data_IF_441244585263
#
_entry.id   IF_441244585263
#
_cell.length_a   1.000
_cell.length_b   1.000
_cell.length_c   1.000
_cell.angle_alpha   90.00
_cell.angle_beta   90.00
_cell.angle_gamma   90.00
#
_symmetry.space_group_name_H-M   'P 1'
#
loop_
_entity.id
_entity.type
_entity.pdbx_description
1 polymer ?
#
# COMPACT_ATOMS: atom_id res chain seq x y z
N UNK A 1 -17.20 33.58 -34.60
CA UNK A 1 -17.24 32.14 -34.85
C UNK A 1 -16.63 31.32 -34.65
N UNK A 2 -15.15 31.81 -35.11
CA UNK A 2 -13.64 32.00 -34.66
C UNK A 2 -13.03 31.52 -33.34
N UNK A 3 -13.42 32.91 -32.51
CA UNK A 3 -12.59 32.61 -31.21
C UNK A 3 -13.21 31.12 -30.14
N UNK A 4 -14.41 30.63 -30.70
CA UNK A 4 -15.08 29.60 -29.94
C UNK A 4 -14.73 28.21 -30.45
N UNK A 5 -14.11 28.25 -31.71
CA UNK A 5 -13.59 27.41 -32.48
C UNK A 5 -12.42 26.50 -31.41
N UNK A 6 -11.52 27.98 -31.77
CA UNK A 6 -9.70 27.73 -30.93
C UNK A 6 -10.31 27.83 -29.40
N UNK A 7 -11.09 27.70 -28.61
CA UNK A 7 -11.65 27.79 -27.36
C UNK A 7 -11.79 25.92 -27.14
N UNK A 8 -12.38 25.12 -27.95
CA UNK A 8 -12.94 24.25 -27.85
C UNK A 8 -11.74 23.42 -28.11
N UNK A 9 -10.78 23.55 -29.22
CA UNK A 9 -9.67 22.93 -29.87
C UNK A 9 -9.18 22.64 -28.52
N UNK A 10 -9.03 23.83 -27.84
CA UNK A 10 -7.81 24.36 -27.17
C UNK A 10 -8.34 23.10 -25.69
N UNK A 11 -9.19 23.27 -25.12
CA UNK A 11 -9.91 22.34 -23.87
C UNK A 11 -10.14 20.97 -24.41
N UNK A 12 -10.25 20.16 -25.93
CA UNK A 12 -9.81 19.01 -26.49
C UNK A 12 -8.49 18.43 -26.16
N UNK A 13 -7.73 19.49 -26.41
CA UNK A 13 -5.87 19.06 -26.09
C UNK A 13 -5.75 19.21 -24.82
N UNK A 14 -6.05 20.08 -23.73
CA UNK A 14 -6.42 19.75 -22.42
C UNK A 14 -6.82 18.55 -21.78
N UNK A 15 -7.71 18.28 -22.17
CA UNK A 15 -8.78 16.59 -21.63
C UNK A 15 -7.51 16.09 -22.08
N UNK A 16 -7.05 15.51 -23.61
CA UNK A 16 -5.96 14.51 -24.01
C UNK A 16 -4.67 14.38 -23.46
N UNK A 17 -4.30 15.04 -22.87
CA UNK A 17 -3.47 15.98 -22.08
C UNK A 17 -3.55 15.46 -20.74
N UNK A 18 -4.59 15.69 -20.20
CA UNK A 18 -4.97 15.25 -18.60
C UNK A 18 -4.72 13.78 -18.88
N UNK A 19 -5.50 13.34 -19.68
CA UNK A 19 -5.72 11.69 -19.64
C UNK A 19 -4.64 11.03 -19.85
N UNK A 20 -3.47 11.11 -20.35
CA UNK A 20 -2.42 10.66 -20.45
C UNK A 20 -1.43 11.29 -19.51
N UNK A 21 -1.08 12.47 -18.81
CA UNK A 21 -0.25 12.67 -17.48
C UNK A 21 -0.97 12.55 -16.39
N UNK A 22 -2.40 12.70 -16.00
CA UNK A 22 -2.98 12.69 -14.56
C UNK A 22 -2.01 11.46 -14.09
N UNK A 23 -2.16 10.12 -14.44
CA UNK A 23 -1.69 9.06 -13.29
C UNK A 23 -0.10 9.21 -12.93
N UNK A 24 0.48 9.62 -13.87
CA UNK A 24 1.83 9.82 -13.88
C UNK A 24 2.49 11.25 -12.68
N UNK A 25 1.03 12.05 -13.14
CA UNK A 25 1.74 13.34 -12.59
C UNK A 25 0.87 12.96 -10.89
N UNK A 26 -0.22 12.20 -10.34
CA UNK A 26 -0.71 11.49 -9.47
C UNK A 26 -0.03 10.99 -8.58
N UNK A 27 0.79 10.01 -9.00
CA UNK A 27 1.97 9.37 -8.75
C UNK A 27 3.26 10.00 -8.32
N UNK A 28 3.76 10.96 -9.20
CA UNK A 28 4.62 12.26 -8.61
C UNK A 28 4.17 13.23 -7.51
N UNK A 29 2.53 13.44 -7.44
CA UNK A 29 2.59 14.44 -6.00
C UNK A 29 2.21 13.33 -5.31
N UNK A 30 1.95 12.02 -5.29
CA UNK A 30 2.50 11.23 -3.94
C UNK A 30 3.34 10.93 -3.08
N UNK A 31 4.97 11.34 -4.11
CA UNK A 31 5.95 10.98 -3.26
C UNK A 31 6.17 12.40 -2.29
N UNK A 32 5.16 13.30 -2.50
CA UNK A 32 5.70 14.62 -1.29
C UNK A 32 4.37 14.41 -0.33
N UNK A 33 3.39 14.14 -0.67
CA UNK A 33 2.39 13.86 0.43
C UNK A 33 1.06 12.92 -0.35
N UNK A 34 0.49 12.02 1.08
CA UNK A 34 -0.69 11.26 0.72
C UNK A 34 -1.37 11.82 1.85
N UNK A 35 -3.21 11.71 1.63
CA UNK A 35 -3.93 12.23 2.58
C UNK A 35 -3.78 10.84 3.43
N UNK A 36 -4.13 11.10 4.81
CA UNK A 36 -4.14 10.04 5.60
C UNK A 36 -6.29 9.98 5.90
N UNK A 37 -6.37 8.84 5.43
CA UNK A 37 -7.87 8.29 5.46
C UNK A 37 -8.50 7.88 7.13
N UNK A 38 -7.34 6.75 7.30
CA UNK A 38 -7.50 5.63 8.42
C UNK A 38 -6.02 5.34 9.26
N UNK A 39 -5.95 5.68 10.34
CA UNK A 39 -5.09 4.77 11.12
C UNK A 39 -5.98 3.94 12.08
N UNK A 40 -5.23 3.02 12.45
CA UNK A 40 -5.59 2.25 13.22
C UNK A 40 -4.35 1.63 13.93
N UNK A 41 -4.20 1.07 15.14
CA UNK A 41 -3.36 0.06 15.99
C UNK A 41 -2.92 -1.24 15.15
N UNK A 42 -2.16 -2.05 15.11
CA UNK A 42 -1.92 -3.19 14.72
C UNK A 42 -2.05 -4.38 16.15
N UNK A 43 -3.23 -4.67 15.98
CA UNK A 43 -3.54 -5.82 16.79
C UNK A 43 -3.02 -7.09 16.72
N UNK A 44 -3.22 -7.72 15.53
CA UNK A 44 -2.76 -8.73 14.67
C UNK A 44 -1.91 -8.73 13.37
N UNK A 45 -0.66 -9.40 13.39
CA UNK A 45 0.12 -9.59 11.74
C UNK A 45 0.61 -10.79 12.14
N UNK A 46 0.28 -11.47 10.87
CA UNK A 46 0.48 -13.12 10.80
C UNK A 46 0.81 -13.33 9.49
N UNK A 47 1.03 -14.75 8.73
CA UNK A 47 1.56 -15.44 7.83
C UNK A 47 0.01 -16.28 7.18
N UNK A 48 -0.33 -15.85 6.24
CA UNK A 48 -1.53 -16.26 5.99
C UNK A 48 -0.92 -17.73 4.83
N UNK A 49 -0.35 -17.02 4.06
CA UNK A 49 0.37 -18.11 3.23
C UNK A 49 1.51 -17.72 2.62
N UNK A 50 2.22 -18.60 2.99
CA UNK A 50 3.93 -18.59 2.95
C UNK A 50 4.43 -18.62 1.89
N UNK A 51 3.31 -19.47 0.67
CA UNK A 51 4.00 -19.72 -0.45
C UNK A 51 3.72 -18.60 -1.43
N UNK A 52 2.07 -17.98 -0.88
CA UNK A 52 1.94 -16.79 -2.22
C UNK A 52 2.54 -15.72 -1.23
N UNK A 53 3.06 -15.88 -0.44
CA UNK A 53 3.85 -14.27 0.49
C UNK A 53 2.51 -13.70 0.68
N UNK A 54 1.63 -14.13 1.38
CA UNK A 54 0.14 -13.67 2.01
C UNK A 54 0.71 -13.31 3.94
N UNK A 55 0.62 -11.80 3.93
CA UNK A 55 0.66 -11.58 5.40
C UNK A 55 -0.69 -10.90 5.41
N UNK A 56 -1.05 -11.22 7.16
CA UNK A 56 -2.46 -10.96 7.60
C UNK A 56 -2.09 -9.53 8.29
N UNK A 57 -2.65 -8.46 8.35
CA UNK A 57 -2.41 -7.29 8.53
C UNK A 57 -3.68 -6.96 9.61
N UNK A 58 -4.09 -7.32 10.40
CA UNK A 58 -5.42 -7.12 11.25
C UNK A 58 -6.19 -8.01 10.23
N UNK A 59 -7.65 -7.56 10.28
CA UNK A 59 -8.31 -7.91 9.07
C UNK A 59 -8.14 -8.05 7.79
N UNK A 60 -7.22 -7.34 7.30
CA UNK A 60 -6.46 -6.97 5.51
C UNK A 60 -5.37 -8.11 5.39
N UNK A 61 -5.88 -8.67 4.22
CA UNK A 61 -4.71 -10.02 3.42
C UNK A 61 -3.64 -8.57 2.48
N UNK A 62 -2.32 -9.10 3.24
CA UNK A 62 -1.74 -8.25 1.85
C UNK A 62 -0.54 -8.86 1.81
N UNK A 63 -0.53 -8.70 0.35
CA UNK A 63 0.62 -9.20 -0.41
C UNK A 63 2.16 -8.96 -0.06
N UNK A 64 3.06 -9.80 0.07
CA UNK A 64 4.44 -9.56 0.07
C UNK A 64 4.95 -9.81 -0.92
N UNK A 65 4.38 -9.81 -2.53
CA UNK A 65 5.15 -9.43 -3.55
C UNK A 65 5.35 -8.17 -4.06
N UNK A 66 6.56 -8.25 -4.95
CA UNK A 66 6.83 -6.82 -5.19
C UNK A 66 5.48 -6.78 -6.74
N UNK A 67 5.51 -5.45 -7.40
CA UNK A 67 4.85 -4.93 -8.06
C UNK A 67 4.72 -6.20 -9.81
N UNK A 68 6.15 -6.58 -9.67
CA UNK A 68 6.35 -7.52 -10.88
C UNK A 68 5.84 -8.36 -10.65
N UNK A 69 4.74 -9.07 -9.38
CA UNK A 69 4.76 -10.39 -9.03
C UNK A 69 5.48 -11.53 -8.46
N UNK A 70 6.98 -11.10 -8.09
CA UNK A 70 8.26 -11.58 -7.57
C UNK A 70 7.74 -11.58 -5.68
N UNK A 71 7.84 -13.09 -5.28
CA UNK A 71 8.25 -12.43 -3.56
C UNK A 71 9.50 -11.44 -3.46
N UNK A 72 9.00 -10.72 -2.25
CA UNK A 72 9.89 -9.49 -1.70
C UNK A 72 11.10 -10.32 -1.61
N UNK A 73 12.09 -9.63 -0.91
CA UNK A 73 13.33 -10.23 -0.37
C UNK A 73 13.68 -10.22 0.88
N UNK A 74 12.41 -10.16 1.73
CA UNK A 74 12.14 -10.22 3.39
C UNK A 74 12.11 -11.42 3.48
N UNK A 75 12.77 -12.18 4.43
CA UNK A 75 12.59 -13.28 5.17
C UNK A 75 12.65 -13.46 6.37
N UNK A 76 10.62 -14.20 6.64
CA UNK A 76 10.14 -13.98 7.72
C UNK A 76 10.36 -15.48 8.47
N UNK A 77 10.82 -15.19 9.63
CA UNK A 77 11.41 -16.58 10.47
C UNK A 77 10.79 -16.23 11.92
N UNK A 78 10.70 -17.75 12.55
CA UNK A 78 11.00 -18.24 13.61
C UNK A 78 12.10 -17.91 14.46
N UNK A 79 12.11 -17.50 15.36
CA UNK A 79 13.21 -17.58 16.42
C UNK A 79 12.93 -18.78 17.49
N UNK A 80 13.73 -19.82 17.82
CA UNK A 80 13.56 -20.65 19.03
C UNK A 80 12.67 -20.28 20.21
N UNK A 81 12.82 -18.96 20.56
CA UNK A 81 11.76 -18.24 21.39
C UNK A 81 10.37 -18.13 20.92
N UNK A 82 9.78 -18.83 19.71
CA UNK A 82 8.56 -18.15 19.26
C UNK A 82 8.86 -16.88 18.91
N UNK A 83 9.51 -16.09 18.53
CA UNK A 83 9.87 -14.42 18.02
C UNK A 83 9.22 -14.71 16.93
N UNK A 84 8.67 -14.28 16.24
CA UNK A 84 8.59 -13.50 14.74
C UNK A 84 9.57 -12.51 14.31
N UNK A 85 10.84 -12.71 13.61
CA UNK A 85 11.98 -11.59 12.85
C UNK A 85 11.47 -11.85 11.39
N UNK A 86 11.65 -10.26 11.31
CA UNK A 86 11.40 -9.77 9.92
C UNK A 86 12.96 -9.54 9.28
N UNK A 87 13.14 -10.33 8.34
CA UNK A 87 15.16 -9.81 7.94
C UNK A 87 14.66 -9.30 6.51
N UNK A 88 16.37 -8.48 6.39
CA UNK A 88 16.34 -7.95 5.29
C UNK A 88 17.81 -7.15 5.25
N UNK A 89 18.63 -8.14 4.01
CA UNK A 89 19.58 -7.38 4.08
C UNK A 89 20.94 -7.25 5.07
N UNK A 90 20.84 -8.17 5.98
CA UNK A 90 21.19 -8.16 7.16
C UNK A 90 20.82 -7.39 8.31
N UNK A 91 19.99 -6.88 8.24
CA UNK A 91 18.95 -5.97 9.32
C UNK A 91 18.01 -6.96 9.57
N UNK A 92 18.21 -6.91 10.91
CA UNK A 92 16.51 -7.78 11.75
C UNK A 92 15.81 -6.96 12.86
N UNK A 93 14.57 -7.34 12.69
CA UNK A 93 13.48 -6.60 13.43
C UNK A 93 12.52 -7.99 14.09
N UNK A 94 12.68 -7.96 15.40
CA UNK A 94 12.23 -8.93 16.45
C UNK A 94 10.61 -8.34 16.48
N UNK A 95 9.35 -8.39 15.83
CA UNK A 95 7.96 -7.93 15.99
C UNK A 95 7.02 -8.96 17.00
N UNK A 96 7.80 -9.70 17.46
CA UNK A 96 6.92 -9.94 19.20
C UNK A 96 6.46 -11.37 18.90
N UNK A 97 5.69 -12.37 20.18
CA UNK A 97 5.75 -13.42 19.83
C UNK A 97 4.75 -14.02 18.89
N UNK A 98 4.65 -15.05 18.62
CA UNK A 98 3.83 -15.54 17.78
C UNK A 98 2.89 -16.50 18.86
N UNK A 99 1.63 -15.82 18.72
CA UNK A 99 0.63 -16.66 19.19
C UNK A 99 0.02 -18.15 18.36
N UNK A 100 -0.66 -19.05 19.11
CA UNK A 100 -1.06 -20.38 18.02
C UNK A 100 -1.97 -20.21 16.68
N UNK A 101 -2.13 -18.81 16.45
CA UNK A 101 -2.99 -19.01 15.16
C UNK A 101 -2.47 -18.18 14.15
N UNK A 102 -0.77 -18.34 14.51
CA UNK A 102 0.49 -17.47 13.57
C UNK A 102 0.10 -16.00 13.56
N UNK A 103 -0.64 -15.47 14.78
CA UNK A 103 -0.39 -14.19 14.26
C UNK A 103 0.40 -13.39 15.50
N UNK A 104 1.24 -12.34 15.68
CA UNK A 104 1.98 -11.67 16.15
C UNK A 104 1.13 -10.47 16.85
N UNK A 105 1.46 -10.31 17.81
CA UNK A 105 0.64 -9.31 18.68
C UNK A 105 2.02 -8.16 19.50
N UNK A 106 1.30 -6.77 19.21
CA UNK A 106 2.69 -5.81 19.54
C UNK A 106 3.27 -5.82 20.92
N UNK A 107 4.29 -6.21 21.22
CA UNK A 107 5.22 -6.16 22.49
C UNK A 107 5.12 -5.33 23.17
N UNK A 108 4.46 -4.80 24.41
CA UNK A 108 4.29 -3.61 25.27
C UNK A 108 5.58 -2.64 25.23
N UNK A 109 5.60 -1.66 24.55
CA UNK A 109 5.70 -0.36 24.26
C UNK A 109 6.37 -0.52 22.66
N UNK A 110 6.24 -1.03 22.09
CA UNK A 110 5.67 -1.18 20.75
C UNK A 110 4.90 -0.35 20.05
N UNK A 111 5.22 0.39 19.09
CA UNK A 111 4.04 1.37 18.62
C UNK A 111 4.00 0.94 16.96
N UNK A 112 2.98 0.21 16.63
CA UNK A 112 2.53 -0.66 15.58
C UNK A 112 0.94 -0.14 15.13
N UNK A 113 1.37 0.44 13.91
CA UNK A 113 0.41 0.89 13.21
C UNK A 113 -0.07 0.81 11.89
N UNK A 114 -1.24 0.09 11.22
CA UNK A 114 -1.37 0.65 10.26
C UNK A 114 -2.63 1.48 9.88
N UNK A 115 -1.87 2.31 8.76
CA UNK A 115 -2.37 3.79 8.03
C UNK A 115 -2.67 3.58 6.45
N UNK A 116 -4.11 3.68 6.30
CA UNK A 116 -4.62 3.64 5.09
C UNK A 116 -4.60 5.40 4.50
N UNK A 117 -3.76 5.21 3.31
CA UNK A 117 -3.86 6.76 2.95
C UNK A 117 -4.21 6.46 1.70
N UNK A 118 -4.48 7.72 1.06
CA UNK A 118 -5.13 8.05 -0.60
C UNK A 118 -4.17 8.97 -0.99
N UNK A 119 -4.04 9.11 -2.58
CA UNK A 119 -3.66 10.17 -3.41
C UNK A 119 -4.35 11.29 -3.40
N UNK A 120 -3.51 12.77 -3.31
CA UNK A 120 -4.28 13.97 -3.34
C UNK A 120 -5.06 13.78 -4.86
N UNK A 121 -4.03 13.60 -6.38
CA UNK A 121 -5.24 13.70 -7.10
C UNK A 121 -6.00 12.47 -7.91
N UNK A 122 -6.90 12.11 -8.18
CA UNK A 122 -7.71 11.47 -8.36
C UNK A 122 -7.29 11.53 -10.70
N UNK A 123 -7.21 10.49 -11.01
CA UNK A 123 -7.54 10.18 -12.64
C UNK A 123 -8.66 9.74 -13.33
N UNK A 124 -9.14 10.08 -14.20
CA UNK A 124 -9.76 9.73 -15.26
C UNK A 124 -9.25 8.03 -15.70
N UNK A 125 -10.56 7.39 -16.00
CA UNK A 125 -10.30 6.19 -16.37
C UNK A 125 -11.42 6.01 -17.57
N UNK A 126 -11.73 6.60 -18.83
CA UNK A 126 -12.90 6.45 -19.45
C UNK A 126 -13.12 5.10 -20.64
N UNK A 127 -11.83 4.91 -20.52
CA UNK A 127 -11.22 3.38 -21.41
C UNK A 127 -11.58 2.07 -20.40
N UNK A 128 -11.96 2.41 -19.16
CA UNK A 128 -11.60 1.22 -18.07
C UNK A 128 -13.16 0.57 -18.19
N UNK A 129 -13.13 -0.67 -19.00
CA UNK A 129 -13.78 -1.89 -19.03
C UNK A 129 -13.61 -2.91 -18.13
N UNK A 130 -15.24 -3.05 -17.01
CA UNK A 130 -15.25 -4.13 -16.34
C UNK A 130 -15.69 -5.39 -16.69
N UNK A 131 -15.28 -6.20 -17.89
CA UNK A 131 -16.31 -7.65 -18.40
C UNK A 131 -17.26 -8.30 -17.55
N UNK A 132 -16.93 -8.49 -15.88
CA UNK A 132 -17.16 -9.43 -15.42
C UNK A 132 -18.85 -8.28 -14.43
N UNK A 133 -18.49 -7.30 -13.98
CA UNK A 133 -19.59 -6.28 -13.50
C UNK A 133 -20.20 -5.55 -13.93
N UNK A 134 -20.05 -5.26 -15.27
CA UNK A 134 -20.18 -4.38 -16.74
C UNK A 134 -19.85 -2.44 -15.60
N UNK A 135 -19.58 -2.04 -14.26
CA UNK A 135 -18.89 -0.99 -13.76
C UNK A 135 -17.48 -1.01 -13.66
N UNK A 136 -17.07 0.17 -14.14
CA UNK A 136 -15.68 0.28 -13.75
C UNK A 136 -15.76 1.95 -13.15
N UNK A 137 -15.31 2.23 -12.40
CA UNK A 137 -15.32 3.80 -11.76
C UNK A 137 -14.74 4.61 -12.54
N UNK A 138 -15.45 6.13 -12.85
CA UNK A 138 -14.75 6.90 -13.95
C UNK A 138 -13.85 7.37 -14.11
N UNK A 139 -13.32 7.22 -12.32
CA UNK A 139 -12.39 8.00 -12.03
C UNK A 139 -11.55 7.16 -10.97
N UNK A 140 -10.34 7.07 -11.11
CA UNK A 140 -9.20 6.14 -10.28
C UNK A 140 -8.41 6.67 -9.13
N UNK A 141 -7.69 6.14 -8.38
CA UNK A 141 -7.20 6.99 -7.37
C UNK A 141 -6.10 5.67 -6.49
N UNK A 142 -4.75 5.96 -6.23
CA UNK A 142 -4.22 5.63 -5.41
C UNK A 142 -4.47 5.25 -3.95
N UNK A 143 -4.81 4.36 -3.34
CA UNK A 143 -4.91 3.98 -2.01
C UNK A 143 -3.35 3.04 -1.78
N UNK A 144 -2.66 3.66 -0.01
CA UNK A 144 -1.98 3.28 -0.02
C UNK A 144 -2.45 2.94 1.52
N UNK A 145 -1.53 1.58 1.87
CA UNK A 145 -1.59 0.81 3.25
C UNK A 145 0.40 0.63 3.27
N UNK A 146 0.36 1.28 4.63
CA UNK A 146 1.53 1.83 5.46
C UNK A 146 1.42 0.95 6.85
N UNK A 147 1.79 0.30 6.90
CA UNK A 147 2.40 -0.71 8.23
C UNK A 147 3.86 0.25 8.57
N UNK A 148 3.72 0.69 9.90
CA UNK A 148 4.87 0.80 10.87
C UNK A 148 4.84 0.43 11.80
N UNK A 149 5.97 -0.04 12.19
CA UNK A 149 6.34 -0.62 13.47
C UNK A 149 7.58 -0.29 14.24
N UNK A 150 7.28 0.42 15.18
CA UNK A 150 8.39 1.14 15.68
C UNK A 150 8.83 0.52 17.42
N UNK A 151 10.11 0.38 17.52
CA UNK A 151 10.67 -0.19 18.90
C UNK A 151 10.64 0.78 19.98
N UNK A 152 10.66 0.61 21.22
CA UNK A 152 11.68 1.77 21.94
C UNK A 152 13.25 2.14 21.51
N UNK A 153 13.74 0.62 21.64
CA UNK A 153 15.27 1.12 20.81
C UNK A 153 15.72 1.23 20.02
N UNK A 154 14.74 1.79 19.30
CA UNK A 154 14.53 2.41 18.02
C UNK A 154 14.74 1.80 16.87
N UNK A 155 14.56 0.44 16.68
CA UNK A 155 14.21 -0.54 15.91
C UNK A 155 13.11 0.06 14.72
N UNK A 156 13.35 -0.15 13.90
CA UNK A 156 11.66 0.85 12.75
C UNK A 156 11.89 -0.40 11.72
N UNK A 157 10.33 -0.86 11.56
CA UNK A 157 10.15 -1.62 9.98
C UNK A 157 9.21 -0.79 9.63
N UNK A 158 9.50 -0.26 8.10
CA UNK A 158 8.32 0.14 7.45
C UNK A 158 7.62 -0.81 6.49
N UNK A 159 6.54 -0.90 5.72
CA UNK A 159 6.44 -1.47 4.58
C UNK A 159 5.24 -0.53 3.70
N UNK A 160 5.20 -0.29 2.60
CA UNK A 160 4.40 0.09 2.19
C UNK A 160 3.57 -0.73 0.52
N UNK A 161 2.00 -0.56 0.61
CA UNK A 161 1.68 -0.98 -0.46
C UNK A 161 0.70 0.09 -1.17
N UNK A 162 0.70 -0.43 -2.60
CA UNK A 162 -0.69 0.35 -3.63
C UNK A 162 -1.46 -0.27 -4.18
#
# INVERSE_FOLDING_TARGET
MFRSGLGITCLCALFVAWMAGARPLSMMLDRLHTVEIESQAITRLGVVDAERGMLQVNELPMSTATPEYRPYPMEMKLNPARQFVAQKLGHAIVLGRVDESLGVNPPAGDKARLRIERSMLSWPTPLAINFMTGHSPSWKRHLYYRLTWEKPDGGRLEMVWR
#
